data_IF_983081140429
#
_entry.id   IF_983081140429
#
_cell.length_a   1.000
_cell.length_b   1.000
_cell.length_c   1.000
_cell.angle_alpha   90.00
_cell.angle_beta   90.00
_cell.angle_gamma   90.00
#
_symmetry.space_group_name_H-M   'P 1'
#
loop_
_entity.id
_entity.type
_entity.pdbx_description
1 polymer ?
#
# COMPACT_ATOMS: atom_id res chain seq x y z
N UNK A 1 28.47 -10.69 23.36
CA UNK A 1 28.63 -9.61 22.13
C UNK A 1 30.44 -9.82 21.23
N UNK A 2 30.42 -10.69 20.04
CA UNK A 2 31.69 -10.84 19.90
C UNK A 2 32.47 -9.50 19.50
N UNK A 3 33.93 -9.62 19.39
CA UNK A 3 34.75 -8.35 19.64
C UNK A 3 34.74 -7.51 17.92
N UNK A 4 34.17 -9.23 17.03
CA UNK A 4 34.27 -8.40 15.78
C UNK A 4 32.86 -7.59 15.70
N UNK A 5 31.65 -7.63 16.50
CA UNK A 5 30.22 -7.08 16.34
C UNK A 5 30.31 -5.04 16.48
N UNK A 6 31.27 -5.18 17.33
CA UNK A 6 31.30 -4.01 17.29
C UNK A 6 31.55 -2.36 16.39
N UNK A 7 32.71 -3.46 15.42
CA UNK A 7 33.01 -1.95 14.41
C UNK A 7 31.46 -2.06 13.48
N UNK A 8 30.86 -3.03 13.14
CA UNK A 8 29.84 -3.29 12.63
C UNK A 8 28.70 -2.39 12.91
N UNK A 9 28.34 -2.80 14.45
CA UNK A 9 27.58 -2.13 14.74
C UNK A 9 27.43 -0.61 14.80
N UNK A 10 28.60 -0.04 15.30
CA UNK A 10 29.21 1.59 14.72
C UNK A 10 29.21 1.99 13.43
N UNK A 11 29.92 1.17 12.43
CA UNK A 11 29.46 1.72 11.16
C UNK A 11 27.94 1.54 10.68
N UNK A 12 27.14 0.62 11.29
CA UNK A 12 25.41 0.73 11.03
C UNK A 12 24.85 2.02 11.78
N UNK A 13 25.51 2.41 12.82
CA UNK A 13 24.89 3.19 13.83
C UNK A 13 25.43 5.00 13.19
N UNK A 14 26.40 4.76 12.87
CA UNK A 14 26.62 5.83 12.19
C UNK A 14 25.87 6.57 10.93
N UNK A 15 25.52 5.65 10.18
CA UNK A 15 24.35 6.05 9.34
C UNK A 15 22.46 6.22 9.36
N UNK A 16 22.56 6.10 10.59
CA UNK A 16 21.08 5.64 11.06
C UNK A 16 20.92 7.21 11.42
N UNK A 17 19.56 7.70 11.39
CA UNK A 17 18.91 8.85 11.96
C UNK A 17 18.60 8.57 13.59
N UNK A 18 18.46 9.67 14.28
CA UNK A 18 18.07 9.45 15.62
C UNK A 18 16.49 8.65 15.80
N UNK A 19 15.96 9.29 14.73
CA UNK A 19 14.16 8.18 14.90
C UNK A 19 14.82 6.59 14.30
N UNK A 20 15.45 6.52 13.87
CA UNK A 20 15.76 5.25 13.09
C UNK A 20 16.16 4.07 14.09
N UNK A 21 17.02 4.90 15.26
CA UNK A 21 17.50 4.39 16.33
C UNK A 21 16.68 4.17 17.73
N UNK A 22 15.63 5.10 17.76
CA UNK A 22 14.76 5.04 18.90
C UNK A 22 13.69 4.06 18.24
N UNK A 23 13.21 4.21 17.05
CA UNK A 23 11.95 2.98 16.61
C UNK A 23 12.56 1.47 16.23
N UNK A 24 14.22 1.18 15.85
CA UNK A 24 14.38 -0.09 16.19
C UNK A 24 14.52 -0.58 17.41
N UNK A 25 14.51 0.38 18.69
CA UNK A 25 14.74 0.04 19.86
C UNK A 25 13.38 -0.38 20.51
N UNK A 26 12.17 0.48 19.97
CA UNK A 26 10.84 0.09 20.17
C UNK A 26 10.14 -1.21 19.51
N UNK A 27 10.50 -1.19 18.47
CA UNK A 27 10.69 -2.75 18.02
C UNK A 27 10.85 -3.70 18.48
N UNK A 28 12.38 -3.55 19.15
CA UNK A 28 13.28 -5.03 19.91
C UNK A 28 11.78 -4.83 20.72
N UNK A 29 11.33 -4.22 21.77
CA UNK A 29 10.78 -4.05 22.99
C UNK A 29 9.33 -4.28 23.07
N UNK A 30 8.44 -4.59 21.46
CA UNK A 30 7.45 -5.09 21.33
C UNK A 30 7.06 -6.38 20.61
N UNK A 31 6.59 -6.82 20.99
CA UNK A 31 6.45 -8.37 20.26
C UNK A 31 5.50 -8.22 19.94
N UNK A 32 4.02 -7.98 19.57
CA UNK A 32 2.73 -7.69 18.99
C UNK A 32 2.31 -6.37 19.33
N UNK A 33 1.85 -6.06 17.66
CA UNK A 33 0.83 -4.59 17.38
C UNK A 33 -0.56 -5.00 17.83
N UNK A 34 -1.07 -4.00 18.62
CA UNK A 34 -1.95 -4.30 19.43
C UNK A 34 -2.99 -2.98 18.95
N UNK A 35 -4.42 -3.94 17.96
CA UNK A 35 -5.34 -2.98 17.22
C UNK A 35 -5.71 -1.90 18.62
N UNK A 36 -6.07 -0.96 17.43
CA UNK A 36 -6.58 0.38 18.02
C UNK A 36 -8.05 0.85 17.96
N UNK A 37 -8.93 0.26 18.97
CA UNK A 37 -10.23 0.41 18.42
C UNK A 37 -10.70 1.83 18.54
N UNK A 38 -11.60 2.40 17.36
CA UNK A 38 -12.20 3.84 17.00
C UNK A 38 -13.68 3.99 17.97
N UNK A 39 -13.70 4.88 18.53
CA UNK A 39 -14.95 5.10 18.91
C UNK A 39 -15.54 6.02 18.55
N UNK A 40 -15.15 6.80 17.21
CA UNK A 40 -16.16 7.41 16.58
C UNK A 40 -17.23 7.01 15.22
N UNK A 41 -17.93 7.60 14.74
CA UNK A 41 -18.91 6.85 13.96
C UNK A 41 -17.95 6.15 12.69
N UNK A 42 -17.97 5.45 12.52
CA UNK A 42 -17.48 4.82 11.25
C UNK A 42 -17.45 5.72 9.51
N UNK A 43 -16.20 6.03 9.30
CA UNK A 43 -15.60 7.15 8.23
C UNK A 43 -17.20 6.31 7.04
N UNK A 44 -17.64 7.33 5.72
CA UNK A 44 -18.33 6.82 4.96
C UNK A 44 -17.57 7.44 3.69
N UNK A 45 -17.83 7.00 2.72
CA UNK A 45 -17.15 6.54 1.66
C UNK A 45 -17.34 8.00 0.57
N UNK A 46 -16.60 8.82 0.28
CA UNK A 46 -16.88 9.92 -0.34
C UNK A 46 -16.83 9.07 -1.94
N UNK A 47 -15.22 8.88 -2.37
CA UNK A 47 -15.19 8.67 -3.58
C UNK A 47 -16.35 7.48 -4.21
N UNK A 48 -16.92 7.64 -5.11
CA UNK A 48 -18.20 6.29 -5.49
C UNK A 48 -17.28 5.34 -6.71
N UNK A 49 -16.74 6.57 -7.63
CA UNK A 49 -16.25 5.75 -8.55
C UNK A 49 -14.77 6.38 -8.75
N UNK A 50 -13.84 5.45 -9.36
CA UNK A 50 -12.45 6.46 -9.48
C UNK A 50 -12.21 6.72 -10.87
N UNK A 51 -11.50 7.87 -11.66
CA UNK A 51 -11.17 8.56 -12.44
C UNK A 51 -11.08 7.84 -13.63
N UNK A 52 -10.14 6.70 -13.78
CA UNK A 52 -9.31 6.20 -14.56
C UNK A 52 -9.61 4.45 -13.47
N UNK A 53 -9.75 3.47 -14.41
CA UNK A 53 -9.99 2.07 -13.92
C UNK A 53 -8.79 1.81 -13.44
N UNK A 54 -8.10 1.36 -12.29
CA UNK A 54 -7.12 1.09 -11.66
C UNK A 54 -6.50 -0.19 -12.34
N UNK A 55 -5.21 -0.36 -12.41
CA UNK A 55 -4.40 -1.85 -12.75
C UNK A 55 -5.36 -2.91 -12.02
N UNK A 56 -4.96 -3.75 -12.90
CA UNK A 56 -5.51 -5.25 -12.13
C UNK A 56 -4.04 -5.43 -10.60
N UNK A 57 -4.16 -6.56 -10.12
CA UNK A 57 -3.45 -7.06 -9.35
C UNK A 57 -2.05 -7.74 -10.38
N UNK A 58 -0.61 -7.40 -9.34
CA UNK A 58 0.54 -7.98 -10.77
C UNK A 58 1.04 -9.30 -10.50
N UNK A 59 1.81 -9.63 -11.83
CA UNK A 59 1.71 -10.97 -11.89
C UNK A 59 2.02 -12.44 -10.75
N UNK A 60 2.51 -11.62 -9.95
CA UNK A 60 2.88 -12.74 -8.91
C UNK A 60 2.48 -13.31 -8.02
N UNK A 61 0.35 -12.63 -8.27
CA UNK A 61 -0.37 -13.02 -7.68
C UNK A 61 -1.16 -13.33 -8.43
N UNK A 62 -2.15 -14.43 -8.14
CA UNK A 62 -3.40 -15.27 -8.91
C UNK A 62 -4.27 -15.94 -7.78
N UNK A 63 -5.17 -15.50 -8.47
CA UNK A 63 -6.62 -16.47 -7.84
C UNK A 63 -6.45 -17.56 -9.11
N UNK A 64 -6.71 -19.30 -8.43
CA UNK A 64 -6.57 -20.57 -8.99
C UNK A 64 -8.22 -21.07 -8.90
N UNK A 65 -8.63 -20.66 -8.60
CA UNK A 65 -10.26 -21.14 -8.04
C UNK A 65 -9.89 -21.22 -6.27
N UNK A 66 -11.63 -21.96 -5.76
CA UNK A 66 -11.64 -21.83 -4.55
C UNK A 66 -10.69 -22.19 -3.31
N UNK A 67 -10.46 -21.30 -2.68
CA UNK A 67 -9.26 -21.44 -1.47
C UNK A 67 -7.72 -21.54 -2.08
N UNK A 68 -7.44 -21.19 -3.85
CA UNK A 68 -6.10 -21.68 -3.90
C UNK A 68 -5.62 -19.94 -4.03
N UNK A 69 -4.60 -19.57 -3.48
CA UNK A 69 -3.90 -18.33 -4.29
C UNK A 69 -2.42 -18.72 -4.15
N UNK A 70 -2.33 -17.97 -5.40
CA UNK A 70 -0.21 -17.91 -5.69
C UNK A 70 -0.19 -16.67 -5.15
N UNK A 71 0.77 -16.77 -4.44
CA UNK A 71 1.41 -15.12 -4.27
C UNK A 71 2.96 -15.68 -4.39
N UNK A 72 3.94 -14.69 -4.52
CA UNK A 72 5.52 -15.04 -4.81
C UNK A 72 5.86 -16.43 -5.22
N UNK A 73 4.98 -16.80 -6.53
CA UNK A 73 5.75 -18.11 -6.91
C UNK A 73 5.13 -19.31 -5.72
N UNK A 74 4.68 -18.87 -5.16
CA UNK A 74 4.04 -19.83 -3.84
C UNK A 74 2.19 -20.56 -3.67
N UNK A 75 2.04 -21.80 -4.35
CA UNK A 75 0.67 -21.72 -4.11
C UNK A 75 0.12 -22.59 -3.01
N UNK A 76 -1.34 -21.86 -2.37
CA UNK A 76 -1.43 -22.90 -0.97
C UNK A 76 -3.07 -22.78 -1.26
N UNK A 77 -3.19 -24.16 -1.21
CA UNK A 77 -5.39 -24.15 -1.17
C UNK A 77 -5.17 -24.58 0.72
N UNK A 78 -6.22 -23.77 0.76
CA UNK A 78 -7.02 -23.52 1.72
C UNK A 78 -8.42 -24.66 1.90
N UNK A 79 -8.78 -25.29 2.35
CA UNK A 79 -9.61 -25.82 2.58
C UNK A 79 -10.67 -26.03 3.12
N UNK A 80 -10.87 -25.19 4.19
CA UNK A 80 -12.01 -24.70 5.35
C UNK A 80 -11.81 -23.46 5.62
N UNK A 81 -11.99 -22.48 4.30
CA UNK A 81 -11.69 -20.88 4.53
C UNK A 81 -10.20 -20.71 5.00
N UNK A 82 -10.11 -19.56 4.49
CA UNK A 82 -8.50 -18.63 4.45
C UNK A 82 -7.92 -19.09 5.69
N UNK A 83 -6.75 -19.75 5.83
CA UNK A 83 -6.45 -19.23 7.38
C UNK A 83 -5.22 -18.31 7.32
N UNK A 84 -5.75 -17.47 8.19
CA UNK A 84 -5.21 -15.95 8.10
C UNK A 84 -4.05 -15.96 8.88
N UNK A 85 -3.32 -17.03 9.83
CA UNK A 85 -2.78 -17.49 11.09
C UNK A 85 -1.24 -18.33 10.36
N UNK A 86 -1.91 -18.59 8.85
CA UNK A 86 -1.15 -19.28 8.30
C UNK A 86 0.34 -18.81 7.72
N UNK A 87 1.46 -20.25 8.33
CA UNK A 87 2.95 -19.41 8.19
C UNK A 87 3.98 -20.45 7.20
N UNK A 88 2.94 -21.63 6.94
CA UNK A 88 3.90 -22.39 6.34
C UNK A 88 4.86 -22.18 4.87
N UNK A 89 4.78 -20.99 4.20
CA UNK A 89 5.04 -20.21 3.52
C UNK A 89 6.17 -19.38 3.97
N UNK A 90 6.46 -19.13 5.23
CA UNK A 90 7.37 -18.16 5.54
C UNK A 90 6.06 -16.65 5.80
N UNK A 91 6.79 -15.42 6.29
CA UNK A 91 6.51 -14.42 6.73
C UNK A 91 6.45 -13.17 5.26
N UNK A 92 7.26 -13.44 4.54
CA UNK A 92 6.75 -12.79 3.23
C UNK A 92 4.99 -12.73 2.71
N UNK A 93 4.81 -14.46 2.37
CA UNK A 93 4.22 -15.00 1.90
C UNK A 93 2.92 -14.41 2.84
N UNK A 94 2.88 -14.51 4.06
CA UNK A 94 1.89 -14.31 4.83
C UNK A 94 1.30 -12.83 4.54
N UNK A 95 2.76 -11.68 4.20
CA UNK A 95 2.59 -10.26 4.13
C UNK A 95 1.48 -10.29 2.93
N UNK A 96 1.78 -10.92 1.75
CA UNK A 96 0.95 -10.77 0.30
C UNK A 96 -0.17 -11.22 0.63
N UNK A 97 -0.68 -12.16 1.72
CA UNK A 97 -1.91 -12.48 2.04
C UNK A 97 -2.68 -11.46 2.61
N UNK A 98 -2.46 -10.49 3.60
CA UNK A 98 -3.07 -10.08 4.17
C UNK A 98 -2.94 -8.90 3.57
N UNK A 99 -2.29 -8.37 2.39
CA UNK A 99 -2.17 -6.88 1.07
C UNK A 99 -3.40 -6.96 0.56
N UNK A 100 -4.41 -7.72 0.45
CA UNK A 100 -5.35 -8.18 -0.44
C UNK A 100 -4.91 -8.18 -2.03
N UNK A 101 -4.40 -8.16 -2.46
CA UNK A 101 -4.36 -7.93 -4.00
C UNK A 101 -4.62 -8.89 -4.74
N UNK A 102 -4.65 -10.22 -3.96
CA UNK A 102 -5.20 -11.52 -4.52
C UNK A 102 -7.09 -11.48 -4.89
N UNK A 103 -7.32 -10.28 -3.54
CA UNK A 103 -8.72 -10.31 -3.78
C UNK A 103 -9.24 -9.62 -5.10
N UNK A 104 -7.90 -8.29 -5.65
CA UNK A 104 -8.77 -8.03 -7.03
C UNK A 104 -8.78 -8.90 -8.13
N UNK A 105 -8.37 -10.17 -8.25
CA UNK A 105 -7.93 -10.26 -9.42
C UNK A 105 -9.18 -11.01 -10.02
N UNK A 106 -9.85 -10.86 -11.24
CA UNK A 106 -11.06 -10.86 -12.13
C UNK A 106 -12.00 -12.31 -11.23
N UNK A 107 -11.06 -13.34 -11.85
CA UNK A 107 -11.72 -14.39 -11.44
C UNK A 107 -12.37 -14.36 -10.01
N UNK A 108 -12.16 -13.51 -8.85
CA UNK A 108 -12.88 -14.00 -7.30
C UNK A 108 -14.11 -12.90 -7.91
N UNK A 109 -15.34 -13.64 -7.48
CA UNK A 109 -16.64 -13.11 -7.48
C UNK A 109 -16.78 -11.44 -6.73
N UNK A 110 -17.27 -10.86 -6.76
CA UNK A 110 -17.94 -9.30 -5.95
C UNK A 110 -18.04 -10.44 -4.28
N UNK A 111 -19.00 -11.52 -4.68
CA UNK A 111 -19.52 -12.16 -3.02
C UNK A 111 -18.06 -12.69 -2.47
N UNK A 112 -17.34 -13.40 -2.84
CA UNK A 112 -16.03 -13.88 -2.85
C UNK A 112 -15.04 -12.69 -2.26
N UNK A 113 -14.71 -11.45 -2.96
CA UNK A 113 -14.92 -10.56 -2.35
C UNK A 113 -14.87 -10.18 -0.98
N UNK A 114 -16.22 -9.61 -0.73
CA UNK A 114 -16.93 -9.08 -0.23
C UNK A 114 -16.55 -10.50 1.50
N UNK A 115 -17.00 -11.47 1.02
CA UNK A 115 -16.56 -12.69 2.29
C UNK A 115 -15.17 -12.76 2.55
N UNK A 116 -14.48 -12.98 1.70
CA UNK A 116 -12.94 -12.88 2.11
C UNK A 116 -12.58 -11.94 3.28
N UNK A 117 -12.94 -10.77 2.86
CA UNK A 117 -12.74 -9.07 3.83
C UNK A 117 -13.71 -9.37 5.07
N UNK A 118 -14.78 -9.64 5.24
CA UNK A 118 -15.76 -9.72 6.41
C UNK A 118 -14.82 -10.85 7.48
N UNK A 119 -14.50 -12.04 6.35
CA UNK A 119 -14.17 -12.97 7.61
C UNK A 119 -12.21 -12.70 7.76
N UNK A 120 -11.71 -12.30 7.63
CA UNK A 120 -10.96 -11.39 7.74
C UNK A 120 -10.85 -10.72 9.34
N UNK A 121 -11.90 -9.63 8.83
CA UNK A 121 -12.53 -8.61 10.02
C UNK A 121 -13.02 -9.29 11.24
N UNK A 122 -13.21 -10.69 10.83
CA UNK A 122 -14.04 -11.19 12.15
C UNK A 122 -12.96 -12.46 12.57
N UNK A 123 -12.04 -13.09 11.91
CA UNK A 123 -11.07 -14.35 12.27
C UNK A 123 -9.79 -13.86 12.59
N UNK A 124 -9.09 -12.43 11.88
CA UNK A 124 -7.56 -12.15 12.39
C UNK A 124 -7.74 -11.00 13.06
N UNK A 125 -8.07 -10.81 14.56
CA UNK A 125 -7.95 -9.97 15.60
C UNK A 125 -6.66 -9.32 15.89
N UNK A 126 -5.46 -9.77 15.42
CA UNK A 126 -4.07 -9.96 15.78
C UNK A 126 -2.99 -10.24 14.82
N UNK A 127 -1.87 -10.00 14.88
CA UNK A 127 -0.88 -11.06 13.97
C UNK A 127 -0.56 -10.33 13.08
N UNK A 128 0.39 -10.51 12.09
CA UNK A 128 1.05 -10.02 11.39
C UNK A 128 0.57 -9.22 9.87
N UNK A 129 -0.69 -9.68 10.10
CA UNK A 129 -1.47 -8.40 8.90
C UNK A 129 -2.46 -7.56 9.97
N UNK A 130 -1.71 -7.13 11.28
CA UNK A 130 -2.34 -5.73 11.93
C UNK A 130 -0.32 -5.24 11.85
N UNK A 131 0.17 -5.49 10.80
CA UNK A 131 2.10 -5.04 10.58
C UNK A 131 1.83 -3.74 10.09
N UNK A 132 2.26 -2.84 10.05
CA UNK A 132 2.20 -1.33 9.74
C UNK A 132 2.15 -1.53 7.90
N UNK A 133 3.37 -2.58 7.23
CA UNK A 133 3.63 -3.06 5.99
C UNK A 133 2.58 -3.18 5.17
N UNK A 134 1.50 -4.47 5.86
CA UNK A 134 0.07 -4.70 5.57
C UNK A 134 -0.87 -4.15 5.34
N UNK A 135 -1.32 -3.08 6.67
CA UNK A 135 -2.37 -2.60 6.95
C UNK A 135 -2.23 -1.36 5.51
N UNK A 136 -1.13 -0.99 4.79
CA UNK A 136 -0.68 0.59 4.37
C UNK A 136 -1.09 -0.44 2.63
N UNK A 137 -0.97 -1.50 2.74
CA UNK A 137 -1.07 -2.13 1.22
C UNK A 137 -2.21 -2.38 1.43
N UNK A 138 -2.96 -3.38 2.59
CA UNK A 138 -4.08 -3.82 2.05
C UNK A 138 -5.66 -2.19 2.17
N UNK A 139 -4.99 -0.96 3.08
CA UNK A 139 -5.44 -0.02 2.39
C UNK A 139 -5.80 0.72 0.78
N UNK A 140 -4.60 -0.04 0.13
CA UNK A 140 -4.51 0.45 -1.13
C UNK A 140 -5.74 -0.84 -1.84
N UNK A 141 -5.29 -1.85 -1.75
CA UNK A 141 -6.26 -2.98 -2.43
C UNK A 141 -7.85 -2.76 -1.95
N UNK A 142 -8.00 -2.64 -0.72
CA UNK A 142 -9.66 -2.39 -0.04
C UNK A 142 -10.18 -0.74 -1.15
N UNK A 143 -9.47 0.03 -0.85
CA UNK A 143 -9.54 1.06 -1.11
C UNK A 143 -10.10 1.39 -2.93
N UNK A 144 -9.44 0.44 -3.00
CA UNK A 144 -9.66 0.10 -4.96
C UNK A 144 -10.95 -0.54 -4.93
N UNK A 145 -11.08 -1.73 -4.62
CA UNK A 145 -12.48 -2.66 -4.01
C UNK A 145 -13.49 -1.85 -3.81
N UNK A 146 -13.84 -0.49 -2.81
CA UNK A 146 -14.66 -0.58 -2.42
C UNK A 146 -14.76 0.58 -3.59
N UNK A 147 -13.77 1.40 -4.42
CA UNK A 147 -13.98 2.77 -5.51
C UNK A 147 -14.77 2.16 -6.72
N UNK A 148 -14.58 0.63 -6.85
CA UNK A 148 -14.20 0.10 -8.28
C UNK A 148 -16.24 -0.13 -8.49
N UNK A 149 -16.88 0.07 -9.56
CA UNK A 149 -17.92 -0.30 -9.71
C UNK A 149 -18.35 -1.80 -9.81
N UNK A 150 -18.78 -2.66 -9.07
CA UNK A 150 -19.19 -4.15 -9.16
C UNK A 150 -18.07 -4.96 -8.52
N UNK A 151 -17.23 -3.95 -8.03
CA UNK A 151 -16.27 -4.75 -7.33
C UNK A 151 -16.45 -5.58 -6.33
N UNK A 152 -17.58 -5.31 -5.39
CA UNK A 152 -18.09 -5.64 -4.03
C UNK A 152 -19.87 -5.57 -4.08
N UNK A 153 -20.50 -6.38 -3.96
CA UNK A 153 -22.03 -6.23 -4.07
C UNK A 153 -22.39 -5.04 -3.05
N UNK A 154 -24.28 -4.36 -3.41
CA UNK A 154 -24.09 -3.22 -2.41
C UNK A 154 -25.10 -3.55 -1.01
N UNK A 155 -24.02 -4.20 -0.42
CA UNK A 155 -24.76 -4.59 0.77
C UNK A 155 -24.13 -3.83 2.15
N UNK A 156 -24.61 -2.69 2.55
CA UNK A 156 -24.75 -1.38 3.43
C UNK A 156 -23.78 -1.62 4.82
N UNK A 157 -24.75 -3.06 5.25
CA UNK A 157 -24.22 -3.30 6.71
C UNK A 157 -23.20 -3.71 6.51
N UNK A 158 -22.37 -4.65 5.89
CA UNK A 158 -21.36 -5.22 5.14
C UNK A 158 -20.39 -4.36 4.75
N UNK A 159 -20.52 -3.46 4.05
CA UNK A 159 -19.94 -1.89 4.19
C UNK A 159 -19.31 -1.27 5.14
N UNK A 160 -20.32 -1.15 6.65
CA UNK A 160 -20.18 -0.57 7.10
C UNK A 160 -19.13 -1.76 8.23
N UNK A 161 -18.85 -2.58 8.33
CA UNK A 161 -18.28 -3.20 9.33
C UNK A 161 -17.05 -3.24 8.69
N UNK A 162 -16.80 -3.50 7.39
CA UNK A 162 -15.39 -2.84 6.33
C UNK A 162 -14.32 -1.52 7.22
N UNK A 163 -15.58 -0.57 7.01
CA UNK A 163 -15.12 0.65 7.08
C UNK A 163 -14.83 1.09 8.60
N UNK A 164 -15.66 0.52 9.59
CA UNK A 164 -14.85 0.23 10.89
C UNK A 164 -13.96 -0.49 11.30
N UNK A 165 -13.76 -1.30 10.77
CA UNK A 165 -12.28 -2.16 10.57
C UNK A 165 -11.49 -1.69 10.16
N UNK A 166 -11.53 -0.82 8.85
CA UNK A 166 -10.51 -0.25 8.05
C UNK A 166 -10.24 0.87 9.39
N UNK A 167 -10.97 1.78 9.72
CA UNK A 167 -10.57 2.53 10.57
C UNK A 167 -10.07 2.44 11.72
N UNK A 168 -10.38 1.10 12.63
CA UNK A 168 -9.45 0.72 13.62
C UNK A 168 -7.72 -0.12 13.20
N UNK A 169 -7.73 0.03 11.82
CA UNK A 169 -6.15 -0.38 10.84
C UNK A 169 -5.61 0.59 10.96
N UNK A 170 -6.43 1.79 10.69
CA UNK A 170 -5.71 3.00 9.97
C UNK A 170 -5.13 4.12 10.92
N UNK A 171 -6.11 3.97 12.19
CA UNK A 171 -5.70 3.87 13.61
C UNK A 171 -4.11 3.87 14.67
N UNK A 172 -4.42 1.96 13.81
CA UNK A 172 -2.97 1.47 14.21
C UNK A 172 -1.92 1.89 13.45
N UNK A 173 -2.01 1.84 11.98
CA UNK A 173 -1.07 2.31 11.14
C UNK A 173 -0.61 3.96 11.74
N UNK A 174 -1.21 4.67 12.04
CA UNK A 174 -0.88 6.33 12.33
C UNK A 174 -0.03 6.26 13.91
N UNK A 175 -0.48 5.16 14.95
CA UNK A 175 0.50 5.13 15.73
C UNK A 175 1.61 4.13 15.46
N UNK A 176 2.06 3.28 14.60
CA UNK A 176 3.08 2.57 14.39
C UNK A 176 3.57 2.98 12.94
N UNK A 177 3.71 4.18 12.47
CA UNK A 177 4.57 4.53 11.65
C UNK A 177 5.87 4.21 11.52
N UNK A 178 6.44 3.59 10.23
CA UNK A 178 7.77 3.26 9.97
C UNK A 178 8.45 4.05 10.04
N UNK A 179 8.80 5.19 10.64
CA UNK A 179 9.91 5.93 10.42
C UNK A 179 11.21 5.38 11.00
N UNK A 180 11.32 4.21 11.81
CA UNK A 180 12.79 3.61 11.50
C UNK A 180 13.25 2.94 10.69
N UNK A 181 12.58 2.22 9.81
CA UNK A 181 13.09 1.62 8.77
C UNK A 181 13.10 2.99 7.37
N UNK A 182 12.72 3.68 7.64
CA UNK A 182 12.59 5.31 6.58
C UNK A 182 12.13 4.40 5.64
N UNK A 183 12.71 4.38 4.18
CA UNK A 183 12.81 3.76 2.81
C UNK A 183 11.20 4.15 2.10
N UNK A 184 11.25 3.12 1.22
CA UNK A 184 9.71 2.73 1.05
C UNK A 184 8.40 2.71 2.05
N UNK A 185 8.56 2.03 3.37
CA UNK A 185 7.91 2.11 3.85
C UNK A 185 7.25 3.17 4.72
N UNK A 186 8.27 3.88 4.84
CA UNK A 186 7.66 4.97 5.97
C UNK A 186 6.56 5.89 4.59
N UNK A 187 6.95 6.25 3.46
CA UNK A 187 6.16 6.82 2.64
C UNK A 187 4.72 5.43 2.08
N UNK A 188 4.85 4.88 1.48
CA UNK A 188 4.10 4.15 1.99
C UNK A 188 2.58 3.85 2.69
N UNK A 189 3.09 4.16 4.32
CA UNK A 189 2.45 4.26 5.29
C UNK A 189 1.46 5.19 4.99
N UNK A 190 2.37 7.06 4.85
CA UNK A 190 1.64 7.75 4.70
C UNK A 190 0.77 7.92 3.40
N UNK A 191 1.13 7.67 2.45
CA UNK A 191 0.38 7.63 1.29
C UNK A 191 -0.83 6.28 1.31
N UNK A 192 -0.88 5.46 2.08
CA UNK A 192 -1.70 4.91 2.66
C UNK A 192 -2.81 5.73 3.56
N UNK A 193 -2.71 6.94 4.64
CA UNK A 193 -2.99 7.24 5.12
C UNK A 193 -3.94 8.39 4.48
N UNK A 194 -3.24 9.17 3.77
CA UNK A 194 -3.68 10.33 2.76
C UNK A 194 -4.63 9.88 1.51
N UNK A 195 -4.18 8.59 0.77
CA UNK A 195 -5.57 7.62 0.20
C UNK A 195 -6.86 7.47 1.18
N UNK A 196 -6.82 7.28 2.27
CA UNK A 196 -8.03 6.66 3.55
C UNK A 196 -8.58 7.97 3.38
N UNK A 197 -7.92 9.27 4.18
CA UNK A 197 -8.28 10.09 3.68
C UNK A 197 -9.25 10.97 2.57
N UNK A 198 -8.67 10.90 1.84
CA UNK A 198 -9.29 11.56 0.61
C UNK A 198 -10.55 10.43 -0.21
N UNK A 199 -10.27 8.88 0.25
CA UNK A 199 -11.21 8.23 -0.15
C UNK A 199 -12.86 8.49 0.74
N UNK A 200 -12.25 8.55 1.79
CA UNK A 200 -13.46 8.74 2.48
C UNK A 200 -13.57 9.99 3.52
N UNK A 201 -14.98 9.94 4.16
CA UNK A 201 -15.33 11.09 4.70
C UNK A 201 -15.96 11.18 6.35
N UNK A 202 -15.28 11.83 7.38
CA UNK A 202 -15.88 12.25 8.77
C UNK A 202 -14.32 12.07 9.41
N UNK A 203 -14.50 12.33 10.85
CA UNK A 203 -13.56 12.73 12.07
C UNK A 203 -12.13 12.04 11.64
N UNK A 204 -12.54 10.41 11.69
CA UNK A 204 -11.20 9.74 11.13
C UNK A 204 -10.81 9.95 10.13
N UNK A 205 -11.25 9.87 8.90
CA UNK A 205 -10.59 10.50 7.27
C UNK A 205 -10.02 12.20 7.38
N UNK A 206 -10.63 12.92 8.45
CA UNK A 206 -9.98 14.08 8.51
C UNK A 206 -8.31 14.01 9.23
N UNK A 207 -8.54 13.23 10.06
CA UNK A 207 -7.47 12.91 11.13
C UNK A 207 -6.02 12.24 10.18
N UNK A 208 -6.57 10.98 9.16
CA UNK A 208 -5.58 10.31 8.57
C UNK A 208 -4.81 11.46 7.18
N UNK A 209 -6.11 12.45 6.53
CA UNK A 209 -5.81 13.43 5.87
C UNK A 209 -4.86 14.62 6.42
N UNK A 210 -4.73 14.93 7.96
CA UNK A 210 -3.70 15.61 8.53
C UNK A 210 -2.38 15.06 8.26
N UNK A 211 -2.20 13.84 7.52
CA UNK A 211 -0.64 13.69 7.35
C UNK A 211 0.20 13.53 6.24
N UNK A 212 -0.98 14.71 5.38
CA UNK A 212 -0.74 15.61 3.88
C UNK A 212 0.85 15.95 4.12
N UNK A 213 1.05 17.23 5.11
CA UNK A 213 2.00 17.84 5.03
C UNK A 213 3.35 16.81 5.28
N UNK A 214 3.35 15.45 5.92
CA UNK A 214 4.06 14.79 6.01
C UNK A 214 5.12 14.10 4.89
N UNK A 215 3.35 13.98 4.05
CA UNK A 215 3.82 12.78 2.84
C UNK A 215 4.28 14.10 1.82
N UNK A 216 4.60 15.44 1.95
CA UNK A 216 4.77 16.41 0.81
C UNK A 216 6.22 15.86 1.65
N UNK A 217 6.38 16.32 2.62
CA UNK A 217 7.61 16.79 3.05
C UNK A 217 8.78 15.03 2.51
N UNK A 218 7.94 13.62 2.33
CA UNK A 218 8.62 12.93 1.98
C UNK A 218 9.15 12.28 0.61
N UNK A 219 7.75 13.16 -0.07
CA UNK A 219 8.07 13.02 -1.60
C UNK A 219 9.00 13.45 -2.19
N UNK A 220 9.12 14.88 -0.97
CA UNK A 220 9.80 15.76 -1.58
C UNK A 220 11.87 14.97 -1.09
N UNK A 221 12.06 14.57 -0.37
CA UNK A 221 12.99 13.80 0.20
C UNK A 221 13.41 12.82 -0.85
N UNK A 222 12.27 11.53 -0.81
CA UNK A 222 12.83 10.15 -1.49
C UNK A 222 12.07 10.72 -3.02
N UNK A 223 11.72 11.47 -3.90
CA UNK A 223 11.91 11.27 -5.27
C UNK A 223 13.01 12.49 -5.13
N UNK A 224 14.18 11.97 -5.78
CA UNK A 224 15.76 12.56 -6.38
C UNK A 224 15.30 14.12 -7.81
N UNK A 225 16.42 14.60 -7.57
CA UNK A 225 15.73 15.61 -8.93
C UNK A 225 16.07 15.11 -9.82
N UNK A 226 16.62 13.74 -10.14
CA UNK A 226 16.58 12.72 -11.55
C UNK A 226 15.23 12.30 -12.02
N UNK A 227 14.13 12.57 -10.85
CA UNK A 227 13.16 11.62 -10.70
C UNK A 227 13.34 10.04 -10.11
N UNK A 228 14.13 9.64 -9.72
CA UNK A 228 14.51 8.61 -9.76
C UNK A 228 14.28 8.41 -7.93
N UNK A 229 13.38 7.17 -7.44
CA UNK A 229 12.95 6.80 -6.14
C UNK A 229 14.55 6.63 -5.43
N UNK A 230 14.98 7.65 -3.90
CA UNK A 230 16.15 7.35 -3.66
C UNK A 230 16.69 5.62 -3.12
N UNK A 231 15.69 4.66 -2.86
CA UNK A 231 16.45 3.27 -3.24
C UNK A 231 17.16 3.02 -4.09
N UNK A 232 16.43 3.36 -5.40
CA UNK A 232 17.53 2.95 -6.84
C UNK A 232 17.37 1.39 -7.26
N UNK A 233 16.00 1.40 -6.89
CA UNK A 233 15.04 -0.35 -6.88
C UNK A 233 13.83 -0.07 -8.33
N UNK A 234 14.47 -0.80 -9.05
CA UNK A 234 13.14 -0.12 -10.33
C UNK A 234 11.90 -0.90 -10.01
N UNK A 235 12.21 -2.11 -9.09
CA UNK A 235 10.60 -2.76 -8.60
C UNK A 235 10.18 -1.73 -7.44
N UNK A 236 10.72 -1.47 -6.68
CA UNK A 236 10.33 -0.55 -5.71
C UNK A 236 10.21 0.93 -6.17
N UNK A 237 10.65 1.21 -6.94
CA UNK A 237 10.42 2.64 -7.95
C UNK A 237 8.93 2.66 -8.72
N UNK A 238 8.59 1.29 -9.07
CA UNK A 238 7.08 0.96 -10.15
C UNK A 238 6.03 0.52 -8.67
N UNK A 239 6.64 0.06 -7.62
CA UNK A 239 5.19 -0.03 -6.46
C UNK A 239 5.00 1.33 -6.58
N UNK A 240 5.88 2.04 -5.73
CA UNK A 240 5.40 3.39 -5.37
C UNK A 240 4.81 4.20 -6.48
N UNK A 241 5.21 4.24 -7.36
CA UNK A 241 4.52 5.22 -8.73
C UNK A 241 3.27 4.12 -9.02
N UNK A 242 3.07 3.60 -8.63
CA UNK A 242 1.49 2.93 -8.59
C UNK A 242 0.39 3.59 -7.52
N UNK A 243 1.59 3.92 -6.17
CA UNK A 243 0.51 4.52 -5.30
C UNK A 243 0.25 5.44 -5.12
N UNK A 244 1.44 6.44 -5.85
CA UNK A 244 1.44 7.37 -6.47
C UNK A 244 -0.07 8.03 -6.90
N UNK A 245 -0.08 7.36 -8.37
CA UNK A 245 -1.00 7.26 -9.51
C UNK A 245 -2.42 6.73 -8.90
N UNK A 246 -2.53 6.23 -7.95
CA UNK A 246 -3.66 5.53 -7.14
C UNK A 246 -4.19 6.70 -6.81
N UNK A 247 -3.29 7.40 -5.66
CA UNK A 247 -3.56 8.29 -5.23
C UNK A 247 -4.27 9.64 -5.62
N UNK A 248 -2.89 9.72 -7.01
CA UNK A 248 -3.57 10.85 -7.71
C UNK A 248 -4.66 11.05 -8.31
N UNK A 249 -5.26 9.47 -8.96
CA UNK A 249 -6.79 9.04 -9.46
C UNK A 249 -7.70 9.32 -7.96
N UNK A 250 -7.82 9.14 -6.61
CA UNK A 250 -8.79 9.73 -5.66
C UNK A 250 -8.58 10.59 -5.49
N UNK A 251 -7.62 11.50 -5.58
CA UNK A 251 -7.83 12.85 -5.26
C UNK A 251 -8.61 13.94 -6.35
N UNK A 252 -8.26 13.67 -7.83
CA UNK A 252 -9.13 13.90 -9.09
C UNK A 252 -10.37 13.70 -8.63
N UNK A 253 -11.18 12.23 -7.92
CA UNK A 253 -12.02 11.41 -8.02
C UNK A 253 -13.34 12.29 -6.81
N UNK A 254 -12.32 13.59 -5.82
CA UNK A 254 -12.99 13.67 -4.64
C UNK A 254 -12.42 15.34 -4.65
N UNK A 255 -13.30 16.17 -5.35
CA UNK A 255 -13.10 17.76 -5.32
C UNK A 255 -13.57 18.12 -4.19
N UNK A 256 -12.82 19.44 -3.68
CA UNK A 256 -12.86 19.90 -2.58
C UNK A 256 -12.03 19.13 -1.05
N UNK A 257 -11.67 17.87 -1.76
CA UNK A 257 -11.30 17.21 -0.03
C UNK A 257 -10.20 17.27 0.03
N UNK A 258 -9.25 17.49 -0.81
CA UNK A 258 -7.72 17.88 -1.12
C UNK A 258 -7.67 19.52 -1.40
N UNK A 259 -6.39 20.10 -1.55
CA UNK A 259 -6.07 21.26 -2.13
C UNK A 259 -5.37 20.95 -3.26
N UNK A 260 -5.76 22.14 -4.23
CA UNK A 260 -4.87 22.09 -5.57
C UNK A 260 -3.36 21.95 -5.61
N UNK A 261 -2.80 22.24 -4.69
CA UNK A 261 -1.08 22.22 -4.16
C UNK A 261 -0.79 20.70 -4.18
N UNK A 262 -2.07 20.00 -3.27
CA UNK A 262 -1.37 18.98 -3.68
C UNK A 262 -1.43 17.61 -4.79
N UNK A 263 -2.54 17.87 -5.73
CA UNK A 263 -3.13 17.59 -6.85
C UNK A 263 -1.63 17.70 -7.60
N UNK A 264 -1.05 19.25 -7.74
CA UNK A 264 -0.20 19.40 -8.49
C UNK A 264 1.39 18.47 -8.32
N UNK A 265 1.48 19.06 -7.24
CA UNK A 265 2.88 17.98 -6.19
C UNK A 265 2.81 16.39 -6.66
N UNK A 266 1.40 15.88 -6.34
CA UNK A 266 1.41 14.50 -6.74
C UNK A 266 1.90 13.82 -8.46
N UNK A 267 1.28 14.74 -9.26
CA UNK A 267 1.07 14.96 -10.66
C UNK A 267 2.53 14.95 -11.08
N UNK A 268 3.12 16.12 -10.74
CA UNK A 268 4.53 16.66 -10.93
C UNK A 268 5.69 15.39 -10.42
N UNK A 269 5.56 14.91 -9.47
CA UNK A 269 6.23 14.00 -8.69
C UNK A 269 5.81 12.90 -9.41
N UNK A 270 5.20 11.94 -9.97
CA UNK A 270 4.55 10.93 -10.90
C UNK A 270 5.16 10.97 -12.37
N UNK A 271 5.06 12.39 -13.32
CA UNK A 271 5.63 12.93 -14.22
C UNK A 271 7.25 12.68 -14.27
N UNK A 272 7.70 12.93 -13.27
CA UNK A 272 9.20 12.85 -13.07
C UNK A 272 9.84 11.62 -12.20
N UNK A 273 8.87 10.64 -11.93
CA UNK A 273 9.22 8.97 -11.51
C UNK A 273 8.89 8.65 -12.99
N UNK A 274 8.16 8.69 -13.75
CA UNK A 274 8.01 8.18 -15.19
C UNK A 274 9.23 7.73 -16.32
N UNK A 275 9.55 9.84 -15.96
CA UNK A 275 10.76 9.99 -16.87
C UNK A 275 11.88 8.96 -16.22
N UNK A 276 11.74 8.83 -15.07
CA UNK A 276 13.43 8.09 -14.30
C UNK A 276 12.85 6.48 -14.99
N UNK A 277 11.99 6.39 -14.88
CA UNK A 277 11.57 4.79 -15.15
C UNK A 277 12.16 4.21 -16.17
N UNK A 278 11.70 5.42 -17.16
CA UNK A 278 12.05 4.92 -18.83
C UNK A 278 13.48 4.56 -18.80
N UNK A 279 14.08 5.36 -18.50
CA UNK A 279 15.49 4.77 -18.37
C UNK A 279 15.94 3.82 -17.65
N UNK A 280 15.24 3.16 -16.79
CA UNK A 280 15.37 1.51 -16.69
C UNK A 280 14.42 0.89 -17.30
N UNK A 281 13.71 1.45 -17.90
CA UNK A 281 12.99 0.48 -18.73
C UNK A 281 13.56 -0.45 -19.89
N UNK A 282 13.37 -1.64 -20.26
CA UNK A 282 14.24 -2.15 -21.40
C UNK A 282 13.44 -1.99 -22.60
N UNK A 283 13.69 -2.84 -23.88
CA UNK A 283 13.08 -2.24 -25.21
C UNK A 283 12.03 -3.45 -24.99
N UNK A 284 12.33 -4.40 -24.09
CA UNK A 284 10.89 -5.57 -24.12
C UNK A 284 9.89 -5.25 -23.30
N UNK A 285 9.96 -3.60 -22.92
CA UNK A 285 9.05 -3.34 -21.74
C UNK A 285 9.38 -3.88 -20.29
N UNK A 286 10.26 -4.43 -19.92
CA UNK A 286 10.42 -4.64 -18.25
C UNK A 286 11.99 -3.87 -18.13
N UNK A 287 11.33 -3.78 -16.45
CA UNK A 287 12.27 -3.13 -15.31
C UNK A 287 13.97 -3.84 -15.81
N UNK A 288 14.73 -2.99 -15.19
CA UNK A 288 16.15 -3.34 -15.28
C UNK A 288 16.28 -4.17 -13.60
N UNK A 289 16.91 -4.80 -13.40
CA UNK A 289 17.09 -5.31 -12.51
C UNK A 289 18.40 -4.86 -11.54
N UNK A 290 18.32 -4.01 -11.06
CA UNK A 290 19.27 -2.92 -10.34
C UNK A 290 18.76 -3.20 -9.24
N UNK A 291 19.50 -3.00 -8.16
CA UNK A 291 19.40 -3.33 -6.27
C UNK A 291 18.51 -4.89 -6.59
N UNK A 292 17.11 -4.16 -4.92
CA UNK A 292 16.37 -5.90 -4.69
C UNK A 292 15.27 -5.64 -5.80
N UNK A 293 15.50 -5.97 -6.82
CA UNK A 293 14.39 -6.18 -8.18
C UNK A 293 14.26 -7.21 -8.55
N UNK A 294 13.03 -8.07 -9.08
CA UNK A 294 12.09 -9.14 -9.53
C UNK A 294 11.36 -8.50 -10.41
N UNK A 295 11.19 -9.40 -11.76
CA UNK A 295 10.09 -9.24 -12.86
C UNK A 295 9.07 -9.91 -12.19
N UNK A 296 7.67 -9.33 -12.42
CA UNK A 296 6.23 -9.54 -12.00
C UNK A 296 5.95 -9.53 -10.48
N UNK A 297 6.91 -9.01 -9.75
CA UNK A 297 5.93 -8.13 -8.78
C UNK A 297 5.42 -6.86 -8.24
N UNK A 298 5.77 -5.77 -9.65
CA UNK A 298 5.32 -4.82 -9.80
C UNK A 298 4.77 -4.69 -11.06
N UNK A 299 3.69 -3.67 -11.41
CA UNK A 299 3.25 -3.49 -12.57
C UNK A 299 4.51 -3.00 -13.38
N UNK A 300 4.14 -3.31 -15.06
CA UNK A 300 5.00 -3.15 -15.98
C UNK A 300 5.00 -1.58 -16.27
N UNK A 301 6.51 -1.03 -16.83
CA UNK A 301 6.49 0.02 -16.92
C UNK A 301 5.39 0.93 -17.95
N UNK A 302 5.16 0.32 -19.39
CA UNK A 302 4.32 0.10 -20.08
C UNK A 302 2.81 0.49 -19.39
N UNK A 303 2.74 -0.57 -18.41
CA UNK A 303 1.30 -0.29 -17.80
C UNK A 303 0.86 0.67 -16.82
N UNK A 304 2.01 1.22 -16.15
CA UNK A 304 2.20 2.31 -15.57
C UNK A 304 2.27 3.33 -16.09
N UNK A 305 3.01 3.60 -17.85
CA UNK A 305 2.62 4.88 -18.53
C UNK A 305 1.48 5.01 -19.29
N UNK A 306 0.46 3.56 -18.84
CA UNK A 306 -0.55 3.97 -19.61
C UNK A 306 -1.76 4.46 -18.64
N UNK A 307 -1.90 3.57 -17.30
CA UNK A 307 -2.59 4.24 -16.27
C UNK A 307 -2.23 5.84 -16.43
N UNK A 308 -1.04 6.22 -15.91
CA UNK A 308 -1.06 7.66 -15.59
C UNK A 308 -1.60 8.47 -16.90
N UNK A 309 -1.61 7.94 -18.41
CA UNK A 309 -2.28 8.86 -19.74
C UNK A 309 -3.68 8.93 -19.28
N UNK A 310 -4.34 7.82 -18.52
CA UNK A 310 -5.93 7.74 -18.00
C UNK A 310 -6.46 8.71 -17.31
N UNK A 311 -5.22 9.28 -16.58
CA UNK A 311 -5.80 10.58 -15.75
C UNK A 311 -5.72 12.17 -15.95
N UNK A 312 -6.93 12.55 -15.79
CA UNK A 312 -6.83 14.21 -16.01
C UNK A 312 -5.74 15.00 -15.53
N UNK A 313 -5.22 15.67 -16.44
CA UNK A 313 -4.37 16.31 -16.51
C UNK A 313 -3.17 16.11 -17.40
N UNK A 314 -3.24 14.32 -17.95
CA UNK A 314 -2.30 13.65 -18.52
C UNK A 314 -1.05 14.15 -17.87
N UNK A 315 -0.85 12.90 -16.85
CA UNK A 315 0.55 12.96 -16.76
C UNK A 315 1.85 12.31 -17.35
N UNK A 316 2.61 13.44 -17.90
CA UNK A 316 3.69 12.67 -19.26
C UNK A 316 4.61 12.87 -18.21
N UNK A 317 6.07 11.93 -19.01
CA UNK A 317 7.18 12.36 -18.74
C UNK A 317 7.93 12.77 -19.75
#
# INVERSE_FOLDING_TARGET
MNHREIPRLIRTLRHLRSEQLIGRARRMLRSEVTPIPVSSPPPTLRVREPLAPYLGPPDHVSWKGPGRIRLINREVRFRDGIDWDFTGEGPLWAYHLHQFDWARCPELSPQDRLGAMLDWVERHPRGIGWDAGPISLRTFSWVKLLTTPGALPDDPQSRAAIYASLASQLATLARNLEVHLLANHYLWNLLALVLAGVAFEGEEADRWLGHESALRGQLEEQVLSDGAHYERSPMYHSLLLENLLDLVNAVASAPGRCSEALLSLLRAKASQMLGALRVWTHPDGEIALFGDSALGIAQTPPDLEHYAAGLEGRIQA
#
